data_IF_758064562746
#
_entry.id   IF_758064562746
#
_cell.length_a   1.000
_cell.length_b   1.000
_cell.length_c   1.000
_cell.angle_alpha   90.00
_cell.angle_beta   90.00
_cell.angle_gamma   90.00
#
_symmetry.space_group_name_H-M   'P 1'
#
loop_
_entity.id
_entity.type
_entity.pdbx_description
1 polymer ?
#
# COMPACT_ATOMS: atom_id res chain seq x y z
N UNK A 1 26.75 20.91 -0.74
CA UNK A 1 25.51 19.65 -0.80
C UNK A 1 24.13 20.58 -0.02
N UNK A 2 23.47 21.23 -1.24
CA UNK A 2 22.40 22.32 -0.45
C UNK A 2 21.33 21.48 0.40
N UNK A 3 21.39 21.34 1.59
CA UNK A 3 20.14 20.97 2.78
C UNK A 3 19.29 21.97 2.74
N UNK A 4 18.59 22.83 1.58
CA UNK A 4 17.42 23.48 1.74
C UNK A 4 16.13 23.07 1.36
N UNK A 5 15.42 22.79 1.87
CA UNK A 5 13.90 22.35 1.52
C UNK A 5 13.50 20.45 1.80
N UNK A 6 13.67 20.37 3.28
CA UNK A 6 12.77 19.14 3.42
C UNK A 6 12.48 19.04 4.68
N UNK A 7 11.28 20.17 5.04
CA UNK A 7 10.54 19.88 6.18
C UNK A 7 8.99 20.54 5.17
N UNK A 8 7.83 19.52 5.93
CA UNK A 8 6.90 19.02 5.00
C UNK A 8 6.78 18.47 3.97
N UNK A 9 5.80 17.18 3.76
CA UNK A 9 4.63 16.97 3.15
C UNK A 9 3.73 15.80 3.65
N UNK A 10 3.02 15.68 3.44
CA UNK A 10 1.52 14.56 3.76
C UNK A 10 1.63 13.74 3.39
N UNK A 11 1.19 12.51 4.49
CA UNK A 11 0.38 11.13 4.20
C UNK A 11 -0.90 11.10 2.93
N UNK A 12 -0.42 10.04 2.38
CA UNK A 12 -0.69 9.77 1.01
C UNK A 12 -1.22 11.11 -0.20
N UNK A 13 -0.57 12.17 0.20
CA UNK A 13 -0.63 13.43 -1.27
C UNK A 13 0.36 13.23 -1.86
N UNK A 14 1.29 12.75 -2.40
CA UNK A 14 1.97 12.56 -3.62
C UNK A 14 1.16 11.29 -4.67
N UNK A 15 0.40 11.07 -4.14
CA UNK A 15 -0.52 9.95 -4.64
C UNK A 15 -2.11 10.52 -4.77
N UNK A 16 -2.19 11.79 -4.75
CA UNK A 16 -3.73 12.20 -4.86
C UNK A 16 -3.65 13.56 -5.30
N UNK A 17 -2.91 14.87 -5.67
CA UNK A 17 -3.30 16.18 -5.68
C UNK A 17 -3.12 16.83 -6.97
N UNK A 18 -3.68 16.01 -8.37
CA UNK A 18 -4.42 16.40 -9.09
C UNK A 18 -5.34 16.17 -9.76
N UNK A 19 -6.45 16.37 -9.32
CA UNK A 19 -7.68 16.03 -9.71
C UNK A 19 -8.94 17.37 -9.86
N UNK A 20 -8.92 18.36 -10.82
CA UNK A 20 -9.89 18.92 -10.64
C UNK A 20 -10.91 18.34 -11.85
N UNK A 21 -12.25 18.74 -11.60
CA UNK A 21 -13.49 18.22 -11.97
C UNK A 21 -13.37 18.75 -13.55
N UNK A 22 -14.06 18.66 -14.44
CA UNK A 22 -14.65 19.02 -15.76
C UNK A 22 -16.06 18.31 -15.43
N UNK A 23 -16.84 19.55 -15.91
CA UNK A 23 -18.24 19.28 -15.32
C UNK A 23 -18.92 18.54 -16.60
N UNK A 24 -20.44 17.84 -16.27
CA UNK A 24 -21.09 17.18 -17.15
C UNK A 24 -21.28 17.85 -18.51
N UNK A 25 -20.91 16.69 -19.70
CA UNK A 25 -21.27 17.35 -21.25
C UNK A 25 -23.17 16.01 -21.45
N UNK A 26 -23.70 16.22 -21.49
CA UNK A 26 -24.93 15.13 -22.01
C UNK A 26 -24.44 14.99 -23.59
N UNK A 27 -24.42 13.75 -23.78
CA UNK A 27 -25.03 13.22 -25.22
C UNK A 27 -25.48 12.11 -25.57
N UNK A 28 -26.29 12.47 -26.61
CA UNK A 28 -27.38 11.66 -27.12
C UNK A 28 -27.63 10.29 -27.13
N UNK A 29 -28.21 9.43 -27.56
CA UNK A 29 -28.58 8.11 -27.51
C UNK A 29 -28.56 7.72 -28.91
N UNK A 30 -28.03 6.79 -29.75
CA UNK A 30 -27.82 6.10 -30.74
C UNK A 30 -28.57 4.51 -31.06
N UNK A 31 -29.94 4.58 -30.87
CA UNK A 31 -30.74 3.24 -30.63
C UNK A 31 -29.66 2.28 -32.18
N UNK A 32 -29.58 0.97 -31.86
CA UNK A 32 -29.61 -0.22 -32.92
C UNK A 32 -30.05 -1.04 -32.71
N UNK A 33 -30.84 -1.80 -33.67
CA UNK A 33 -32.15 -2.76 -33.21
C UNK A 33 -31.37 -4.20 -32.89
N UNK A 34 -31.69 -5.39 -32.30
CA UNK A 34 -31.27 -6.30 -32.25
C UNK A 34 -32.81 -7.00 -32.47
N UNK A 35 -32.40 -8.06 -33.68
CA UNK A 35 -33.03 -9.37 -34.11
C UNK A 35 -33.83 -9.74 -32.68
N UNK A 36 -34.91 -10.21 -33.04
CA UNK A 36 -36.03 -11.23 -31.72
C UNK A 36 -35.50 -12.40 -32.48
N UNK A 37 -35.15 -13.41 -32.05
CA UNK A 37 -35.18 -14.99 -32.07
C UNK A 37 -35.82 -15.89 -31.01
N UNK A 38 -37.47 -16.11 -31.43
CA UNK A 38 -38.43 -16.87 -30.63
C UNK A 38 -38.45 -18.00 -30.45
N UNK A 39 -38.37 -18.48 -29.28
CA UNK A 39 -38.81 -19.97 -29.04
C UNK A 39 -38.74 -19.98 -27.18
N UNK A 40 -39.18 -21.37 -26.72
CA UNK A 40 -40.52 -20.87 -26.45
C UNK A 40 -40.68 -20.93 -24.77
N UNK A 41 -41.38 -20.30 -24.74
CA UNK A 41 -42.51 -19.89 -23.15
C UNK A 41 -41.65 -20.99 -22.21
N UNK A 42 -41.55 -19.93 -21.29
CA UNK A 42 -41.32 -19.80 -19.53
C UNK A 42 -41.99 -19.05 -19.44
N UNK A 43 -42.67 -19.16 -17.95
CA UNK A 43 -43.65 -18.91 -17.23
C UNK A 43 -42.90 -17.09 -17.10
N UNK A 44 -43.80 -16.27 -17.49
CA UNK A 44 -43.12 -15.09 -17.19
C UNK A 44 -42.97 -14.08 -15.69
N UNK A 45 -43.03 -15.31 -14.77
CA UNK A 45 -42.63 -14.94 -13.43
C UNK A 45 -40.97 -15.43 -13.13
N UNK A 46 -41.01 -17.00 -13.99
CA UNK A 46 -39.54 -17.45 -14.07
C UNK A 46 -38.42 -16.74 -14.59
N UNK A 47 -39.20 -16.11 -15.81
CA UNK A 47 -38.28 -15.17 -16.77
C UNK A 47 -37.95 -13.97 -16.26
N UNK A 48 -38.32 -13.65 -14.94
CA UNK A 48 -37.98 -12.17 -14.49
C UNK A 48 -37.13 -12.31 -13.30
N UNK A 49 -36.74 -13.62 -13.03
CA UNK A 49 -35.72 -13.87 -12.19
C UNK A 49 -34.52 -14.53 -12.74
N UNK A 50 -34.35 -14.50 -13.87
CA UNK A 50 -33.09 -15.43 -14.62
C UNK A 50 -32.39 -13.95 -14.96
N UNK A 51 -31.08 -14.04 -15.24
CA UNK A 51 -30.13 -13.10 -15.72
C UNK A 51 -29.11 -14.46 -16.76
N UNK A 52 -28.72 -13.55 -17.92
CA UNK A 52 -27.45 -14.02 -18.54
C UNK A 52 -26.65 -13.19 -19.05
N UNK A 53 -25.72 -13.61 -19.20
CA UNK A 53 -24.44 -11.90 -19.94
C UNK A 53 -23.42 -12.95 -21.09
N UNK A 54 -22.92 -12.50 -21.46
CA UNK A 54 -22.09 -12.93 -22.17
C UNK A 54 -20.73 -11.84 -22.42
N UNK A 55 -20.42 -11.07 -21.59
CA UNK A 55 -19.68 -9.98 -21.54
C UNK A 55 -17.91 -10.31 -20.89
N UNK A 56 -17.83 -11.53 -20.72
CA UNK A 56 -16.50 -12.47 -20.44
C UNK A 56 -16.58 -13.58 -20.33
N UNK A 57 -15.18 -14.30 -20.61
CA UNK A 57 -15.32 -15.49 -19.93
C UNK A 57 -14.59 -16.64 -18.83
N UNK A 58 -15.01 -16.89 -17.86
CA UNK A 58 -14.17 -18.00 -17.20
C UNK A 58 -13.50 -19.13 -17.78
N UNK A 59 -12.18 -18.79 -17.41
CA UNK A 59 -11.30 -19.79 -17.81
C UNK A 59 -11.44 -21.30 -17.39
N UNK A 60 -11.77 -21.17 -16.11
CA UNK A 60 -12.18 -22.89 -15.64
C UNK A 60 -13.27 -23.58 -16.71
N UNK A 61 -14.41 -22.97 -16.81
CA UNK A 61 -15.42 -23.25 -17.12
C UNK A 61 -15.74 -22.27 -18.01
N UNK A 62 -15.44 -22.59 -19.78
CA UNK A 62 -15.59 -21.36 -20.93
C UNK A 62 -17.14 -21.85 -21.22
N UNK A 63 -17.90 -21.14 -20.87
CA UNK A 63 -18.79 -20.54 -22.03
C UNK A 63 -19.51 -19.52 -23.05
N UNK A 64 -20.64 -19.84 -24.06
CA UNK A 64 -20.88 -18.53 -24.48
C UNK A 64 -21.74 -17.40 -23.99
N UNK A 65 -22.37 -17.92 -22.53
CA UNK A 65 -23.20 -17.35 -22.07
C UNK A 65 -23.60 -17.79 -20.24
N UNK A 66 -23.14 -17.38 -19.69
CA UNK A 66 -23.41 -17.59 -18.13
C UNK A 66 -24.63 -16.79 -17.85
N UNK A 67 -25.34 -18.10 -16.81
CA UNK A 67 -26.88 -17.47 -16.54
C UNK A 67 -26.89 -17.97 -14.97
N UNK A 68 -27.73 -17.03 -14.21
CA UNK A 68 -28.06 -16.99 -12.75
C UNK A 68 -29.70 -16.86 -12.66
N UNK A 69 -29.80 -17.54 -11.48
CA UNK A 69 -31.35 -17.40 -10.98
C UNK A 69 -31.46 -16.64 -9.60
N UNK A 70 -32.23 -16.02 -9.51
CA UNK A 70 -32.87 -14.75 -8.35
C UNK A 70 -33.66 -15.76 -7.75
N UNK A 71 -33.78 -15.88 -6.42
CA UNK A 71 -34.73 -16.15 -5.68
C UNK A 71 -35.14 -15.16 -4.33
N UNK A 72 -36.39 -14.27 -4.39
CA UNK A 72 -36.64 -13.42 -3.35
C UNK A 72 -35.52 -12.32 -3.56
N UNK A 73 -35.25 -11.50 -4.91
CA UNK A 73 -34.42 -10.91 -5.47
C UNK A 73 -32.81 -11.03 -4.94
N UNK A 74 -32.80 -11.88 -4.48
CA UNK A 74 -30.88 -12.70 -4.31
C UNK A 74 -30.73 -13.38 -4.67
N UNK A 75 -29.42 -13.47 -5.39
CA UNK A 75 -28.50 -14.42 -6.49
C UNK A 75 -28.64 -15.99 -5.37
N UNK A 76 -29.40 -17.08 -6.03
CA UNK A 76 -29.66 -18.29 -5.37
C UNK A 76 -28.52 -19.46 -5.89
N UNK A 77 -28.98 -19.32 -7.59
CA UNK A 77 -27.96 -20.01 -8.08
C UNK A 77 -27.54 -19.99 -9.45
N UNK A 78 -26.08 -20.38 -9.79
CA UNK A 78 -25.57 -20.09 -11.01
C UNK A 78 -24.90 -18.46 -10.90
N UNK A 79 -24.61 -17.92 -11.98
CA UNK A 79 -23.06 -16.81 -12.35
C UNK A 79 -24.15 -15.45 -12.15
N UNK A 80 -23.05 -14.51 -11.17
CA UNK A 80 -23.43 -12.77 -10.82
C UNK A 80 -21.99 -12.04 -11.08
N UNK A 81 -22.07 -11.01 -12.21
CA UNK A 81 -21.38 -9.89 -12.10
C UNK A 81 -21.67 -9.25 -10.84
N UNK A 82 -20.47 -8.96 -10.79
CA UNK A 82 -20.55 -7.74 -9.52
C UNK A 82 -19.25 -6.97 -10.20
N UNK A 83 -19.22 -5.72 -9.34
CA UNK A 83 -17.88 -4.47 -9.85
C UNK A 83 -18.51 -4.06 -10.27
N UNK A 84 -18.02 -2.73 -11.46
CA UNK A 84 -18.37 -1.54 -12.14
C UNK A 84 -17.81 -2.23 -13.63
N UNK A 85 -17.88 -1.36 -14.31
CA UNK A 85 -17.85 -1.23 -16.01
C UNK A 85 -16.43 -2.23 -16.48
N UNK A 86 -15.27 -1.52 -15.62
CA UNK A 86 -13.62 -1.53 -15.87
C UNK A 86 -13.39 -2.71 -14.90
N UNK A 87 -13.39 -2.53 -13.92
CA UNK A 87 -13.11 -3.81 -12.94
C UNK A 87 -14.15 -4.51 -12.50
N UNK A 88 -14.49 -5.73 -12.55
CA UNK A 88 -15.31 -6.78 -12.49
C UNK A 88 -14.96 -7.99 -11.78
N UNK A 89 -15.96 -9.00 -11.10
CA UNK A 89 -16.34 -10.11 -11.06
C UNK A 89 -17.07 -11.13 -10.87
N UNK A 90 -17.14 -12.46 -10.90
CA UNK A 90 -18.08 -12.95 -11.11
C UNK A 90 -18.54 -14.15 -9.93
N UNK A 91 -19.14 -13.82 -9.48
CA UNK A 91 -19.83 -14.79 -8.14
C UNK A 91 -20.85 -15.89 -8.31
N UNK A 92 -20.49 -17.25 -8.42
CA UNK A 92 -21.58 -18.04 -8.71
C UNK A 92 -22.15 -19.08 -7.10
N UNK A 93 -22.93 -19.19 -7.31
CA UNK A 93 -24.11 -19.09 -6.10
C UNK A 93 -24.34 -20.74 -6.41
N UNK A 94 -24.91 -21.54 -5.40
CA UNK A 94 -25.36 -22.64 -4.95
C UNK A 94 -26.34 -22.14 -4.08
N UNK A 95 -27.40 -23.13 -4.22
CA UNK A 95 -28.56 -22.45 -2.96
C UNK A 95 -28.69 -21.37 -2.17
N UNK A 96 -28.80 -20.25 -2.79
CA UNK A 96 -28.30 -18.70 -1.93
C UNK A 96 -27.00 -18.74 -1.63
N UNK A 97 -26.00 -19.78 -1.74
CA UNK A 97 -24.40 -19.29 -0.93
C UNK A 97 -23.59 -19.15 -2.08
N UNK A 98 -22.17 -18.36 -1.54
CA UNK A 98 -21.41 -18.07 -2.41
C UNK A 98 -20.43 -19.00 -2.31
N UNK A 99 -20.13 -19.96 -3.44
CA UNK A 99 -19.47 -20.97 -3.43
C UNK A 99 -17.91 -20.80 -4.04
N UNK A 100 -18.38 -20.11 -5.47
CA UNK A 100 -17.32 -19.46 -5.84
C UNK A 100 -16.72 -18.12 -6.62
N UNK A 101 -15.90 -17.13 -6.90
CA UNK A 101 -15.84 -16.01 -7.18
C UNK A 101 -14.64 -16.09 -8.69
N UNK A 102 -14.93 -15.53 -9.70
CA UNK A 102 -13.70 -15.87 -10.95
C UNK A 102 -13.25 -14.16 -10.90
N UNK A 103 -12.28 -13.86 -11.04
CA UNK A 103 -11.29 -12.50 -11.12
C UNK A 103 -10.44 -12.59 -12.04
N UNK A 104 -9.80 -11.66 -12.09
CA UNK A 104 -7.94 -11.34 -12.99
C UNK A 104 -7.55 -10.73 -12.17
N UNK A 105 -6.32 -10.38 -12.78
CA UNK A 105 -5.27 -9.50 -12.30
C UNK A 105 -5.50 -8.04 -12.69
N UNK A 106 -6.22 -6.96 -12.27
CA UNK A 106 -6.00 -5.91 -13.30
C UNK A 106 -5.04 -5.41 -14.58
N UNK A 107 -3.83 -6.16 -13.66
CA UNK A 107 -2.76 -5.42 -14.90
C UNK A 107 -2.38 -6.69 -15.27
N UNK A 108 -2.36 -8.15 -15.54
CA UNK A 108 -1.83 -9.07 -16.30
C UNK A 108 -2.84 -9.01 -17.81
N UNK A 109 -4.13 -8.73 -17.77
CA UNK A 109 -4.96 -8.30 -18.75
C UNK A 109 -4.28 -7.06 -19.93
N UNK A 110 -3.65 -6.54 -19.34
CA UNK A 110 -3.39 -5.63 -19.86
C UNK A 110 -1.67 -5.94 -21.39
N UNK A 111 -1.82 -6.14 -22.05
CA UNK A 111 -0.64 -6.39 -22.86
C UNK A 111 0.40 -5.25 -23.66
N UNK A 112 1.28 -5.23 -23.85
CA UNK A 112 2.03 -3.99 -24.10
C UNK A 112 1.57 -2.53 -24.17
N UNK A 113 0.46 -2.79 -25.67
CA UNK A 113 0.02 -1.92 -25.85
C UNK A 113 -1.32 -1.36 -25.50
N UNK A 114 -1.84 -1.93 -24.68
CA UNK A 114 -3.32 -1.93 -23.42
C UNK A 114 -2.62 -1.26 -22.54
N UNK A 115 -1.13 -1.33 -22.13
CA UNK A 115 -0.45 -0.32 -21.32
C UNK A 115 -0.40 1.10 -21.85
N UNK A 116 0.54 0.77 -22.93
CA UNK A 116 0.35 2.35 -24.10
C UNK A 116 -1.20 2.83 -24.06
N UNK A 117 -2.35 2.55 -24.55
CA UNK A 117 -3.42 2.64 -24.27
C UNK A 117 -4.02 3.23 -23.47
N UNK A 118 -3.35 3.03 -21.98
CA UNK A 118 -4.37 3.35 -20.82
C UNK A 118 -3.26 4.75 -20.22
N UNK A 119 -2.50 4.86 -21.57
CA UNK A 119 -1.88 6.22 -21.70
C UNK A 119 -2.32 6.69 -22.39
N UNK A 120 -3.50 6.63 -23.23
CA UNK A 120 -4.21 7.01 -24.40
C UNK A 120 -5.39 6.95 -24.15
N UNK A 121 -5.96 6.30 -23.41
CA UNK A 121 -8.10 6.10 -23.69
C UNK A 121 -8.21 5.08 -24.14
N UNK A 122 -8.69 3.92 -23.47
CA UNK A 122 -9.71 3.15 -24.46
C UNK A 122 -9.69 1.88 -25.63
N UNK A 123 -9.89 1.07 -25.32
CA UNK A 123 -10.07 -0.37 -26.00
C UNK A 123 -11.08 -0.99 -25.58
N UNK A 124 -11.50 -1.04 -27.20
CA UNK A 124 -13.08 -1.47 -27.07
C UNK A 124 -13.08 -2.54 -28.08
N UNK A 125 -13.84 -4.02 -27.61
CA UNK A 125 -13.93 -5.11 -28.48
C UNK A 125 -13.94 -6.82 -28.13
N UNK A 126 -12.43 -6.32 -26.51
CA UNK A 126 -12.34 -7.98 -25.99
C UNK A 126 -13.09 -8.43 -24.82
N UNK A 127 -13.75 -9.52 -24.98
CA UNK A 127 -13.97 -10.37 -23.29
C UNK A 127 -13.53 -10.32 -22.13
N UNK A 128 -13.21 -9.76 -21.43
CA UNK A 128 -12.26 -10.28 -20.04
C UNK A 128 -12.40 -11.84 -19.68
N UNK A 129 -11.33 -12.09 -19.43
CA UNK A 129 -11.04 -13.43 -19.14
C UNK A 129 -10.97 -13.59 -17.97
N UNK A 130 -11.88 -14.36 -17.16
CA UNK A 130 -11.50 -14.43 -15.81
C UNK A 130 -10.88 -15.76 -15.55
N UNK A 131 -9.34 -15.24 -14.82
CA UNK A 131 -8.34 -17.16 -14.77
C UNK A 131 -8.15 -17.38 -13.30
N UNK A 132 -8.99 -16.47 -12.74
CA UNK A 132 -8.57 -16.85 -11.24
C UNK A 132 -9.58 -16.64 -10.39
N UNK A 133 -9.77 -18.05 -9.76
CA UNK A 133 -11.27 -18.97 -9.12
C UNK A 133 -10.74 -18.98 -7.53
N UNK A 134 -11.81 -18.01 -6.79
CA UNK A 134 -11.48 -17.94 -5.49
C UNK A 134 -12.55 -19.11 -5.30
N UNK A 135 -12.07 -19.70 -3.66
CA UNK A 135 -13.34 -20.58 -3.07
C UNK A 135 -13.98 -19.82 -1.52
N UNK A 136 -15.08 -20.37 -1.49
CA UNK A 136 -15.79 -19.97 -0.19
C UNK A 136 -16.32 -20.91 0.57
N UNK A 137 -16.09 -21.23 2.02
CA UNK A 137 -17.04 -21.63 3.18
C UNK A 137 -17.99 -20.84 3.85
N UNK A 138 -18.95 -20.63 3.93
CA UNK A 138 -19.82 -19.83 5.26
C UNK A 138 -19.48 -18.37 4.99
N UNK A 139 -19.27 -18.04 3.45
CA UNK A 139 -19.02 -16.88 3.15
C UNK A 139 -17.78 -16.53 3.32
N UNK A 140 -16.75 -16.86 4.02
CA UNK A 140 -15.25 -16.64 3.98
C UNK A 140 -14.65 -17.33 2.79
N UNK A 141 -13.59 -16.45 2.83
CA UNK A 141 -12.42 -17.11 1.54
C UNK A 141 -11.42 -17.93 2.19
N UNK A 142 -11.84 -18.81 1.32
CA UNK A 142 -10.72 -19.61 1.41
C UNK A 142 -9.41 -20.03 0.76
N UNK A 143 -9.23 -19.55 -0.60
CA UNK A 143 -8.39 -19.43 -1.57
C UNK A 143 -8.87 -18.64 -2.60
N UNK A 144 -7.90 -18.45 -3.16
CA UNK A 144 -8.05 -17.42 -4.46
C UNK A 144 -8.02 -15.83 -4.13
N UNK A 145 -8.47 -14.94 -4.88
CA UNK A 145 -8.29 -13.65 -4.93
C UNK A 145 -10.02 -13.17 -4.84
N UNK A 146 -10.00 -12.15 -3.53
CA UNK A 146 -11.02 -10.90 -3.57
C UNK A 146 -10.64 -9.47 -4.19
N UNK A 147 -11.13 -8.80 -4.40
CA UNK A 147 -10.92 -7.71 -5.01
C UNK A 147 -12.41 -6.87 -4.80
N UNK A 148 -11.43 -5.20 -4.07
CA UNK A 148 -12.68 -4.68 -3.53
C UNK A 148 -12.45 -2.73 -3.49
N UNK A 149 -13.65 -2.51 -3.94
CA UNK A 149 -12.91 -1.06 -4.60
C UNK A 149 -12.39 -0.25 -3.07
N UNK A 150 -11.22 0.61 -2.82
CA UNK A 150 -11.30 1.81 -2.10
C UNK A 150 -10.94 3.01 -2.76
N UNK A 151 -11.38 3.80 -1.85
CA UNK A 151 -11.72 5.70 -2.67
C UNK A 151 -11.09 5.78 -3.76
N UNK A 152 -9.96 5.65 -4.45
CA UNK A 152 -9.08 6.04 -5.15
C UNK A 152 -8.36 4.79 -6.16
N UNK A 153 -9.22 3.59 -6.06
CA UNK A 153 -8.28 2.45 -6.47
C UNK A 153 -9.22 1.32 -6.32
N UNK A 154 -8.43 0.02 -6.57
CA UNK A 154 -8.65 -1.52 -6.25
C UNK A 154 -8.03 -1.84 -5.17
N UNK A 155 -8.26 -2.46 -4.13
CA UNK A 155 -7.24 -3.32 -3.19
C UNK A 155 -7.39 -5.05 -3.84
N UNK A 156 -6.60 -5.62 -4.01
CA UNK A 156 -6.67 -7.11 -4.40
C UNK A 156 -6.20 -7.81 -2.85
N UNK A 157 -6.84 -8.90 -2.49
CA UNK A 157 -6.62 -9.76 -1.21
C UNK A 157 -6.52 -11.34 -1.81
N UNK A 158 -5.35 -11.93 -2.18
CA UNK A 158 -4.85 -13.02 -2.32
C UNK A 158 -4.84 -14.07 -0.86
N UNK A 159 -5.43 -14.88 -0.81
CA UNK A 159 -5.87 -16.34 -0.15
C UNK A 159 -5.14 -17.40 -0.03
N UNK A 160 -4.35 -18.16 0.97
CA UNK A 160 -4.33 -19.53 0.31
C UNK A 160 -4.65 -20.41 1.71
N UNK A 161 -5.55 -21.49 1.73
CA UNK A 161 -6.25 -21.89 3.15
C UNK A 161 -6.97 -21.09 4.44
N UNK A 162 -7.34 -19.76 3.86
CA UNK A 162 -7.79 -18.97 4.61
C UNK A 162 -6.85 -17.99 5.26
N UNK A 163 -5.62 -18.36 4.40
CA UNK A 163 -4.83 -16.80 5.28
C UNK A 163 -4.27 -16.28 4.14
N UNK A 164 -4.04 -14.96 4.79
CA UNK A 164 -3.86 -13.63 3.72
C UNK A 164 -2.30 -14.08 2.99
N UNK A 165 -2.37 -14.27 2.20
CA UNK A 165 -0.70 -14.14 1.26
C UNK A 165 -0.28 -13.07 0.64
N UNK A 166 -1.16 -12.42 -0.21
CA UNK A 166 -0.55 -11.15 -0.62
C UNK A 166 -1.50 -9.81 -0.72
N UNK A 167 -1.30 -8.92 -1.01
CA UNK A 167 -2.22 -7.62 -1.46
C UNK A 167 -1.87 -6.74 -2.46
N UNK A 168 -2.52 -6.10 -3.02
CA UNK A 168 -2.48 -5.13 -4.38
C UNK A 168 -3.03 -3.98 -4.37
N UNK A 169 -2.72 -3.25 -4.14
CA UNK A 169 -3.14 -1.56 -4.01
C UNK A 169 -2.86 -0.94 -5.57
N UNK A 170 -4.29 -0.77 -6.41
CA UNK A 170 -4.12 -0.70 -7.58
C UNK A 170 -4.61 1.10 -7.74
N UNK A 171 -3.87 2.22 -7.65
CA UNK A 171 -4.15 3.54 -7.94
C UNK A 171 -4.54 3.69 -9.36
N UNK A 172 -5.38 4.35 -9.69
CA UNK A 172 -5.93 5.19 -10.95
C UNK A 172 -6.21 6.12 -11.30
N UNK A 173 -5.88 7.72 -11.84
CA UNK A 173 -6.04 8.76 -11.80
C UNK A 173 -6.13 9.36 -13.33
N UNK A 174 -6.12 10.29 -13.65
CA UNK A 174 -5.78 10.50 -15.04
C UNK A 174 -4.19 10.98 -15.51
N UNK A 175 -4.07 9.92 -16.56
CA UNK A 175 -2.94 9.45 -17.11
C UNK A 175 -1.87 9.27 -15.64
N UNK A 176 -2.30 8.86 -14.90
CA UNK A 176 -1.50 7.63 -13.76
C UNK A 176 -2.17 6.54 -13.41
N UNK A 177 -1.18 5.89 -13.41
CA UNK A 177 -1.31 4.34 -12.76
C UNK A 177 -0.23 3.47 -11.88
N UNK A 178 -0.69 3.28 -10.57
CA UNK A 178 0.30 2.59 -10.11
C UNK A 178 0.22 0.90 -8.88
N UNK A 179 0.74 0.15 -9.17
CA UNK A 179 0.27 -0.95 -7.97
C UNK A 179 1.15 -0.94 -6.83
N UNK A 180 1.23 -0.89 -5.90
CA UNK A 180 2.10 -1.37 -4.34
C UNK A 180 1.55 -2.96 -3.58
N UNK A 181 2.08 -3.84 -4.40
CA UNK A 181 2.10 -5.55 -3.52
C UNK A 181 2.75 -5.53 -2.72
N UNK A 182 2.55 -5.86 -1.69
CA UNK A 182 2.73 -6.38 -0.54
C UNK A 182 2.61 -8.40 -0.36
N UNK A 183 3.25 -9.12 -0.80
CA UNK A 183 3.34 -10.57 -0.65
C UNK A 183 4.47 -11.09 0.65
N UNK A 184 3.80 -12.27 0.92
CA UNK A 184 4.77 -13.39 2.23
C UNK A 184 5.31 -14.09 0.98
N UNK A 185 6.76 -13.94 1.45
CA UNK A 185 7.25 -14.77 0.94
C UNK A 185 8.43 -15.65 1.69
N UNK A 186 8.41 -16.88 2.27
CA UNK A 186 9.22 -17.40 3.44
C UNK A 186 8.38 -16.73 4.53
N UNK A 187 9.11 -16.31 5.50
CA UNK A 187 9.35 -15.68 6.58
C UNK A 187 9.18 -14.32 6.67
N UNK A 188 8.68 -13.65 5.01
CA UNK A 188 8.69 -12.22 5.03
C UNK A 188 7.81 -11.42 4.58
N UNK A 189 7.16 -10.53 4.69
CA UNK A 189 6.75 -9.65 3.68
C UNK A 189 7.25 -8.79 2.62
N UNK A 190 7.62 -8.94 1.34
CA UNK A 190 7.93 -7.93 0.46
C UNK A 190 7.03 -7.09 -0.03
N UNK A 191 7.55 -6.09 -0.30
CA UNK A 191 6.62 -4.97 -0.83
C UNK A 191 7.49 -4.61 -2.31
N UNK A 192 6.88 -4.30 -3.11
CA UNK A 192 7.25 -4.13 -4.59
C UNK A 192 6.46 -2.89 -4.95
N UNK A 193 7.17 -2.15 -5.87
CA UNK A 193 6.48 -1.37 -6.76
C UNK A 193 6.24 -1.28 -8.17
N UNK A 194 5.18 -0.66 -8.95
CA UNK A 194 5.49 -0.90 -10.57
C UNK A 194 6.46 0.43 -11.00
N UNK A 195 6.14 1.25 -10.41
CA UNK A 195 7.27 2.46 -10.81
C UNK A 195 8.61 2.20 -10.52
N UNK A 196 8.67 1.22 -9.52
CA UNK A 196 10.19 1.36 -8.77
C UNK A 196 10.09 -0.44 -8.89
N UNK A 197 10.28 -1.13 -9.66
CA UNK A 197 10.97 -2.34 -10.05
C UNK A 197 12.34 -2.74 -9.30
N UNK A 198 13.19 -1.88 -8.94
CA UNK A 198 14.62 -1.71 -8.48
C UNK A 198 14.61 -2.56 -7.20
N UNK A 199 14.01 -1.29 -6.53
CA UNK A 199 13.83 -1.71 -4.84
C UNK A 199 12.44 -2.28 -4.61
N UNK A 200 12.63 -2.41 -3.32
CA UNK A 200 11.86 -2.86 -2.35
C UNK A 200 11.82 -3.32 -0.77
N UNK A 201 10.92 -2.95 -0.56
CA UNK A 201 10.96 -2.82 1.19
C UNK A 201 10.17 -4.22 1.62
N UNK A 202 11.19 -4.47 2.61
CA UNK A 202 11.48 -6.26 3.52
C UNK A 202 10.99 -5.70 4.73
N UNK A 203 9.83 -6.20 4.95
CA UNK A 203 9.60 -6.61 6.53
C UNK A 203 9.61 -8.42 6.86
N UNK A 204 10.22 -7.85 8.15
CA UNK A 204 10.58 -8.84 8.55
C UNK A 204 10.83 -9.36 9.91
N UNK A 205 10.46 -10.57 10.97
CA UNK A 205 11.08 -10.22 12.30
C UNK A 205 11.97 -10.51 12.61
N UNK A 206 12.72 -9.16 13.45
CA UNK A 206 14.28 -9.66 14.01
C UNK A 206 14.06 -9.84 15.59
N UNK A 207 14.38 -10.70 16.46
CA UNK A 207 13.99 -10.62 18.08
C UNK A 207 12.35 -10.25 17.93
N UNK A 208 12.03 -9.75 18.84
CA UNK A 208 10.16 -9.21 19.30
C UNK A 208 10.33 -7.81 18.94
N UNK A 209 10.89 -7.30 17.76
CA UNK A 209 10.97 -6.16 16.64
C UNK A 209 10.52 -6.69 14.99
N UNK A 210 9.36 -5.87 14.85
CA UNK A 210 9.60 -5.88 13.08
C UNK A 210 10.89 -4.66 12.40
N UNK A 211 11.79 -5.51 12.09
CA UNK A 211 12.76 -4.77 10.90
C UNK A 211 12.27 -4.74 9.76
N UNK A 212 11.89 -3.12 9.40
CA UNK A 212 11.22 -2.73 7.71
C UNK A 212 12.91 -2.40 7.38
N UNK A 213 12.90 -2.81 6.08
CA UNK A 213 14.40 -2.44 5.19
C UNK A 213 14.32 -1.98 4.07
N UNK A 214 14.29 -0.71 3.22
CA UNK A 214 14.50 -0.67 2.13
C UNK A 214 15.83 -1.44 1.44
N UNK A 215 16.18 -2.10 0.15
CA UNK A 215 16.55 -3.08 -0.27
C UNK A 215 16.67 -2.46 -1.77
N UNK A 216 17.57 -2.06 -2.47
CA UNK A 216 18.06 -2.04 -3.54
C UNK A 216 19.02 -2.43 -4.41
N UNK A 217 19.47 -3.43 -5.50
CA UNK A 217 20.24 -3.81 -6.03
C UNK A 217 20.98 -4.81 -5.07
N UNK A 218 20.49 -5.66 -3.73
CA UNK A 218 20.84 -6.23 -2.79
C UNK A 218 21.78 -5.58 -1.83
N UNK A 219 21.80 -4.21 -1.71
CA UNK A 219 22.17 -3.02 -0.76
C UNK A 219 20.84 -2.90 0.11
N UNK A 220 21.12 -2.66 1.66
CA UNK A 220 19.93 -1.92 2.50
C UNK A 220 20.55 -0.69 2.26
N UNK A 221 19.22 0.20 1.66
CA UNK A 221 19.75 1.37 1.77
C UNK A 221 18.95 1.97 2.92
N UNK A 222 17.74 1.99 3.26
CA UNK A 222 16.98 2.38 4.90
C UNK A 222 16.58 1.49 5.71
N UNK A 223 16.35 1.62 6.99
CA UNK A 223 15.87 0.61 8.18
C UNK A 223 15.49 0.80 9.24
N UNK A 224 15.15 0.65 9.79
CA UNK A 224 14.12 1.47 11.67
C UNK A 224 14.80 0.15 12.45
N UNK A 225 16.08 -0.20 12.18
CA UNK A 225 17.05 -1.24 13.42
C UNK A 225 17.22 -0.36 14.59
N UNK A 226 16.22 -0.38 15.46
CA UNK A 226 16.70 0.50 16.94
C UNK A 226 18.00 0.13 17.45
N UNK A 227 18.35 -0.91 17.46
CA UNK A 227 19.97 -1.40 18.19
C UNK A 227 20.94 -0.36 17.16
N UNK A 228 20.73 -0.19 16.28
CA UNK A 228 21.76 0.91 15.59
C UNK A 228 21.81 2.01 15.75
N UNK A 229 20.44 2.64 16.65
CA UNK A 229 19.85 4.19 16.81
C UNK A 229 20.53 4.40 18.02
N UNK A 230 21.43 3.92 18.97
CA UNK A 230 21.70 4.61 19.73
C UNK A 230 23.26 5.37 19.87
N UNK A 231 23.11 6.41 20.72
CA UNK A 231 24.51 7.12 20.35
C UNK A 231 25.95 6.80 20.64
N UNK A 232 25.42 5.69 21.51
CA UNK A 232 26.58 4.51 21.97
C UNK A 232 27.34 4.02 21.11
N UNK A 233 26.48 3.54 19.68
CA UNK A 233 26.95 2.39 18.93
C UNK A 233 26.13 2.94 17.78
N UNK A 234 26.03 3.94 17.09
CA UNK A 234 25.47 4.08 15.69
C UNK A 234 25.65 3.77 14.97
N UNK A 235 25.28 2.89 13.95
CA UNK A 235 25.22 2.26 12.59
C UNK A 235 26.10 3.34 11.60
N UNK A 236 27.38 3.03 11.74
CA UNK A 236 28.68 3.70 10.09
C UNK A 236 27.88 3.62 8.96
N UNK A 237 28.33 5.01 8.60
CA UNK A 237 28.09 5.43 7.69
C UNK A 237 27.05 5.48 6.93
N UNK A 238 26.01 6.31 8.19
CA UNK A 238 24.61 6.32 8.22
C UNK A 238 24.51 7.98 8.54
N UNK A 239 23.28 7.99 8.16
CA UNK A 239 22.47 9.32 8.12
C UNK A 239 21.17 8.81 9.08
N UNK A 240 21.39 9.05 10.88
CA UNK A 240 20.27 8.62 11.47
C UNK A 240 18.84 9.59 12.55
N UNK A 241 18.20 9.44 12.21
CA UNK A 241 16.59 10.10 12.07
C UNK A 241 16.41 9.67 13.62
N UNK A 242 15.89 9.96 14.74
CA UNK A 242 15.42 9.69 15.89
C UNK A 242 14.20 10.39 16.11
N UNK A 243 13.17 10.05 16.21
CA UNK A 243 11.58 10.71 16.35
C UNK A 243 10.82 10.01 17.72
N UNK A 244 10.21 11.21 18.70
CA UNK A 244 9.41 10.64 19.43
C UNK A 244 7.95 10.73 18.82
N UNK A 245 6.92 9.81 19.17
CA UNK A 245 5.82 10.50 18.57
C UNK A 245 5.15 9.82 20.35
N UNK A 246 3.83 10.29 20.05
CA UNK A 246 2.77 10.24 21.52
C UNK A 246 3.29 8.95 22.66
N UNK A 247 3.45 7.56 21.71
CA UNK A 247 3.40 6.49 22.33
C UNK A 247 4.80 5.76 22.25
N UNK A 248 5.85 6.30 21.87
CA UNK A 248 6.93 5.28 20.96
C UNK A 248 8.40 5.92 20.17
N UNK A 249 8.92 5.69 20.53
CA UNK A 249 10.46 6.00 20.24
C UNK A 249 10.42 5.17 18.49
N UNK A 250 10.53 6.57 17.50
CA UNK A 250 10.82 5.62 16.12
C UNK A 250 12.71 6.25 15.43
N UNK A 251 12.87 5.17 14.73
CA UNK A 251 14.43 5.32 14.51
C UNK A 251 13.89 5.34 12.65
N UNK A 252 14.78 5.87 11.97
CA UNK A 252 15.06 5.91 10.59
C UNK A 252 16.36 6.07 10.32
N UNK A 253 17.15 4.74 9.85
CA UNK A 253 18.74 4.88 8.93
C UNK A 253 19.02 4.74 7.63
N UNK A 254 19.09 6.12 7.09
CA UNK A 254 19.63 5.49 6.06
C UNK A 254 21.18 5.74 5.72
N UNK A 255 21.84 5.09 4.34
CA UNK A 255 23.20 4.55 4.50
C UNK A 255 23.65 5.70 3.66
N UNK A 256 24.62 6.31 4.06
CA UNK A 256 25.28 7.63 4.12
C UNK A 256 26.13 7.67 2.45
N UNK A 257 26.22 6.21 1.93
CA UNK A 257 27.11 5.95 0.73
C UNK A 257 26.20 5.93 -0.27
N UNK A 258 24.30 6.27 -0.29
CA UNK A 258 23.55 5.75 -1.36
C UNK A 258 23.54 7.51 -1.78
N UNK A 259 23.88 8.11 -3.31
CA UNK A 259 23.70 9.23 -3.64
C UNK A 259 22.52 9.46 -4.05
N UNK A 260 21.30 8.43 -4.17
CA UNK A 260 20.57 8.05 -4.89
C UNK A 260 19.08 8.27 -3.98
N UNK A 261 18.63 8.54 -2.71
CA UNK A 261 17.61 7.80 -1.94
C UNK A 261 16.82 8.30 -2.41
N UNK A 262 17.13 9.51 -3.11
CA UNK A 262 15.62 9.78 -4.47
C UNK A 262 14.98 9.18 -4.93
N UNK A 263 16.24 8.43 -6.27
CA UNK A 263 15.74 7.40 -7.26
C UNK A 263 14.73 6.53 -6.74
N UNK A 264 14.82 6.10 -5.53
CA UNK A 264 13.62 5.25 -4.92
C UNK A 264 12.56 5.61 -3.79
N UNK A 265 12.07 7.11 -4.21
CA UNK A 265 11.25 7.96 -3.70
C UNK A 265 10.14 7.31 -3.04
N UNK A 266 9.61 6.34 -4.04
CA UNK A 266 8.21 5.44 -3.82
C UNK A 266 8.46 4.96 -2.49
N UNK A 267 9.56 4.15 -2.40
CA UNK A 267 9.15 3.43 -1.65
C UNK A 267 9.96 3.40 -0.43
N UNK A 268 10.97 4.16 -0.19
CA UNK A 268 11.36 5.30 0.97
C UNK A 268 10.04 5.52 1.47
N UNK A 269 9.58 6.48 0.60
CA UNK A 269 8.17 7.30 1.37
C UNK A 269 7.60 6.09 1.94
N UNK A 270 7.09 4.60 1.33
CA UNK A 270 6.28 3.74 1.56
C UNK A 270 6.94 3.10 3.26
N UNK A 271 8.44 3.02 3.39
CA UNK A 271 8.94 2.79 4.36
C UNK A 271 9.10 3.34 5.45
N UNK A 272 8.92 4.72 5.20
CA UNK A 272 8.80 5.97 6.36
C UNK A 272 7.30 5.79 6.81
N UNK A 273 6.02 5.76 5.75
CA UNK A 273 5.30 5.63 6.27
C UNK A 273 5.13 4.33 7.19
N UNK A 274 5.12 3.32 6.65
CA UNK A 274 5.42 2.37 7.85
C UNK A 274 6.06 2.51 9.26
N UNK A 275 7.32 3.10 9.05
CA UNK A 275 7.69 3.04 10.37
C UNK A 275 7.19 4.38 11.53
N UNK A 276 6.19 5.23 10.70
CA UNK A 276 5.82 6.20 11.56
C UNK A 276 4.87 5.88 11.64
N UNK A 277 3.95 5.36 11.31
CA UNK A 277 2.11 5.65 11.29
C UNK A 277 2.14 3.87 11.94
N UNK A 278 2.65 2.94 11.74
CA UNK A 278 2.71 1.59 12.54
C UNK A 278 3.59 1.18 13.91
N UNK A 279 2.55 1.25 14.91
CA UNK A 279 2.92 0.95 16.36
C UNK A 279 3.89 -0.90 16.20
N UNK A 280 4.90 -0.97 15.48
CA UNK A 280 5.25 -2.44 15.32
C UNK A 280 5.24 -3.29 16.47
N UNK A 281 5.43 -2.49 17.72
CA UNK A 281 5.21 -3.70 19.09
C UNK A 281 3.81 -3.85 19.13
N UNK A 282 2.63 -3.40 18.44
CA UNK A 282 1.00 -4.39 18.34
C UNK A 282 1.52 -5.21 17.65
N UNK A 283 2.53 -5.50 16.90
CA UNK A 283 2.60 -6.64 15.50
C UNK A 283 3.64 -7.65 15.99
N UNK A 284 4.26 -7.06 17.58
CA UNK A 284 5.30 -8.64 17.39
C UNK A 284 5.18 -10.28 17.38
N UNK A 285 3.62 -10.36 18.14
CA UNK A 285 3.45 -11.70 18.63
C UNK A 285 2.42 -12.40 16.87
N UNK A 286 2.04 -11.03 16.66
CA UNK A 286 1.36 -11.17 14.84
C UNK A 286 2.35 -12.78 13.89
N UNK A 287 1.60 -13.31 12.75
CA UNK A 287 1.94 -13.81 11.64
C UNK A 287 1.26 -12.70 10.69
N UNK A 288 2.61 -13.06 9.39
CA UNK A 288 3.05 -12.14 8.56
C UNK A 288 1.44 -11.87 7.78
N UNK A 289 0.36 -13.19 8.03
CA UNK A 289 -1.27 -12.92 7.23
C UNK A 289 -1.99 -11.65 7.97
N UNK A 290 -1.79 -11.93 9.61
CA UNK A 290 -2.46 -10.62 10.48
C UNK A 290 -1.19 -9.69 10.36
N UNK A 291 -0.19 -9.21 9.96
CA UNK A 291 0.36 -8.25 9.77
C UNK A 291 -0.24 -7.36 8.31
N UNK A 292 -0.72 -8.24 7.43
CA UNK A 292 -0.93 -7.44 6.20
C UNK A 292 -2.40 -7.19 6.44
N UNK A 293 -3.61 -8.15 7.26
CA UNK A 293 -4.77 -7.69 7.64
C UNK A 293 -4.62 -6.29 8.57
N UNK A 294 -3.51 -5.82 9.51
CA UNK A 294 -3.73 -4.90 10.39
C UNK A 294 -3.05 -3.96 9.20
N UNK A 295 -2.23 -4.13 7.97
CA UNK A 295 -1.92 -2.93 7.23
C UNK A 295 -2.93 -2.47 5.97
N UNK A 296 -4.15 -3.43 5.87
CA UNK A 296 -5.21 -3.45 5.14
C UNK A 296 -5.75 -2.08 6.40
N UNK A 297 -6.03 -2.36 7.10
CA UNK A 297 -7.22 -1.31 7.77
C UNK A 297 -6.70 -0.33 8.22
N UNK A 298 -5.35 0.13 8.32
CA UNK A 298 -4.52 1.30 8.53
C UNK A 298 -4.78 2.33 7.27
N UNK A 299 -4.93 1.38 6.08
CA UNK A 299 -5.15 2.43 4.65
C UNK A 299 -6.64 2.85 5.11
N UNK A 300 -7.60 1.98 5.22
CA UNK A 300 -9.01 2.40 5.36
C UNK A 300 -9.46 3.04 6.55
N UNK A 301 -8.93 3.49 7.46
CA UNK A 301 -9.20 4.59 8.66
C UNK A 301 -8.14 5.85 8.55
N UNK A 302 -7.41 5.93 7.54
CA UNK A 302 -6.43 7.37 7.88
C UNK A 302 -7.50 8.11 6.38
N UNK A 303 -8.39 7.83 6.52
CA UNK A 303 -9.05 9.18 6.05
C UNK A 303 -9.51 10.40 7.08
N UNK A 304 -9.49 9.86 8.68
CA UNK A 304 -9.94 10.49 9.81
C UNK A 304 -8.95 11.13 10.27
N UNK A 305 -7.58 10.48 10.56
CA UNK A 305 -6.49 11.17 11.95
C UNK A 305 -5.94 12.03 11.74
N UNK A 306 -6.44 13.11 12.83
CA UNK A 306 -5.02 14.04 13.40
C UNK A 306 -4.12 13.66 13.48
N UNK A 307 -3.21 14.58 13.01
CA UNK A 307 -1.52 14.45 13.22
C UNK A 307 -1.23 14.21 14.23
N UNK A 308 -0.57 13.08 14.20
CA UNK A 308 0.29 12.65 14.95
C UNK A 308 1.56 13.66 15.46
N UNK A 309 1.58 14.56 16.34
CA UNK A 309 2.57 15.21 16.82
C UNK A 309 4.22 14.21 17.23
N UNK A 310 4.70 14.54 15.58
CA UNK A 310 6.53 13.88 15.48
C UNK A 310 6.98 15.08 15.75
N UNK A 311 7.93 14.11 17.46
CA UNK A 311 9.03 15.75 17.37
C UNK A 311 10.34 14.44 17.39
N UNK A 312 11.08 15.69 16.88
CA UNK A 312 12.96 14.99 16.24
C UNK A 312 13.01 14.99 17.59
N UNK A 313 14.32 13.88 17.87
CA UNK A 313 15.01 13.69 18.80
C UNK A 313 16.49 13.94 18.28
N UNK A 314 16.36 13.05 17.18
CA UNK A 314 17.94 13.27 16.78
C UNK A 314 17.95 13.22 15.56
N UNK A 315 19.30 13.83 14.71
CA UNK A 315 19.45 14.17 13.18
C UNK A 315 20.74 14.20 13.24
N UNK A 316 21.51 12.95 12.92
CA UNK A 316 23.38 12.70 13.04
C UNK A 316 24.06 11.71 12.01
N UNK A 317 25.06 12.15 11.48
CA UNK A 317 25.23 11.78 10.41
C UNK A 317 26.86 10.76 11.37
N UNK A 318 27.19 9.97 10.52
CA UNK A 318 28.14 8.84 11.27
C UNK A 318 29.50 8.68 10.31
N UNK A 319 30.80 8.51 10.55
CA UNK A 319 31.69 8.21 9.85
C UNK A 319 31.65 6.58 10.13
N UNK A 320 32.85 6.31 8.85
CA UNK A 320 33.15 4.38 8.68
C UNK A 320 33.05 3.74 9.96
N UNK A 321 33.49 4.41 11.29
CA UNK A 321 33.58 3.83 12.42
C UNK A 321 31.89 3.38 13.43
N UNK A 322 31.17 4.54 13.01
CA UNK A 322 30.08 4.69 13.80
C UNK A 322 30.64 5.75 14.83
N UNK A 323 31.38 6.35 14.46
CA UNK A 323 31.47 7.56 15.74
C UNK A 323 30.52 9.39 14.76
N UNK A 324 29.79 9.69 15.63
CA UNK A 324 28.83 11.12 15.15
C UNK A 324 29.82 11.80 14.83
N UNK A 325 29.65 12.12 13.79
CA UNK A 325 30.56 13.41 12.74
C UNK A 325 30.00 14.68 12.79
N UNK A 326 28.68 14.96 12.46
CA UNK A 326 27.64 15.99 12.98
C UNK A 326 26.85 15.49 13.04
N UNK A 327 25.78 16.72 13.67
CA UNK A 327 24.03 16.57 14.07
C UNK A 327 24.01 16.86 15.46
N UNK A 328 23.08 16.35 16.19
CA UNK A 328 22.67 17.44 17.13
C UNK A 328 21.53 15.64 17.84
N UNK A 329 21.76 15.76 19.00
CA UNK A 329 20.91 14.51 19.36
C UNK A 329 20.34 14.95 20.97
N UNK A 330 19.13 14.69 21.03
CA UNK A 330 18.55 14.68 22.48
C UNK A 330 18.33 13.45 23.07
N UNK A 331 18.46 13.77 24.80
CA UNK A 331 18.23 12.47 25.38
C UNK A 331 17.64 12.65 26.43
N UNK A 332 16.32 11.94 26.91
CA UNK A 332 15.49 12.07 27.90
C UNK A 332 16.73 11.92 29.35
N UNK A 333 16.18 12.88 29.77
CA UNK A 333 17.09 12.69 31.77
C UNK A 333 15.70 12.30 32.60
N UNK A 334 14.70 13.08 32.27
CA UNK A 334 13.92 13.62 33.51
C UNK A 334 12.25 13.34 32.40
N UNK A 335 11.13 12.63 32.85
CA UNK A 335 10.14 12.91 32.39
C UNK A 335 9.53 13.81 31.52
N UNK A 336 10.49 15.31 32.07
CA UNK A 336 10.10 16.63 30.95
C UNK A 336 11.64 17.07 30.10
N UNK A 337 12.08 17.11 31.03
CA UNK A 337 13.62 17.60 30.72
C UNK A 337 15.23 16.63 30.61
N UNK A 338 15.70 16.86 29.06
CA UNK A 338 16.17 16.35 28.01
C UNK A 338 17.88 17.41 27.93
N UNK A 339 18.64 16.06 28.03
CA UNK A 339 19.98 17.07 27.60
C UNK A 339 20.07 16.88 25.70
N UNK A 340 20.43 17.74 25.34
CA UNK A 340 20.99 18.15 23.77
C UNK A 340 22.16 17.91 23.82
N UNK A 341 23.08 17.58 22.63
CA UNK A 341 24.40 17.80 21.94
C UNK A 341 24.27 17.71 20.95
N UNK A 342 25.26 18.78 20.02
CA UNK A 342 25.51 19.33 18.65
C UNK A 342 26.65 18.61 18.55
N UNK A 343 27.22 17.98 17.42
CA UNK A 343 28.40 17.97 16.98
C UNK A 343 28.80 18.41 15.56
N UNK A 344 30.19 18.60 15.68
CA UNK A 344 30.55 19.19 13.95
C UNK A 344 32.20 18.61 13.82
N UNK A 345 32.13 17.78 12.76
CA UNK A 345 33.66 17.28 12.49
C UNK A 345 34.18 16.20 13.57
N UNK A 346 32.98 15.63 14.37
CA UNK A 346 33.49 14.68 15.39
C UNK A 346 33.79 15.14 16.83
N UNK A 347 33.46 16.52 16.69
CA UNK A 347 33.56 17.32 18.11
C UNK A 347 32.26 17.45 18.82
N UNK A 348 31.97 18.05 19.67
CA UNK A 348 30.69 18.67 20.58
C UNK A 348 30.80 20.27 21.05
N UNK A 349 29.84 20.62 20.09
CA UNK A 349 30.01 21.81 19.89
C UNK A 349 29.42 22.78 21.09
N UNK A 350 28.08 22.48 21.63
CA UNK A 350 27.17 22.79 22.73
C UNK A 350 26.61 21.81 23.11
N UNK A 351 26.61 21.63 24.43
CA UNK A 351 25.78 20.60 25.09
C UNK A 351 24.72 21.57 26.03
N UNK A 352 23.31 21.35 25.68
CA UNK A 352 22.24 21.84 26.73
C UNK A 352 21.29 21.12 27.57
N UNK A 353 20.38 21.66 28.00
CA UNK A 353 19.22 21.20 28.65
C UNK A 353 17.76 21.80 28.08
N UNK A 354 16.87 21.12 27.73
CA UNK A 354 15.96 21.68 27.67
C UNK A 354 14.21 20.41 27.85
N UNK A 355 13.21 20.71 27.25
CA UNK A 355 11.81 19.94 26.89
C UNK A 355 11.83 19.46 25.32
N UNK A 356 11.74 18.54 24.88
CA UNK A 356 11.60 17.59 23.62
C UNK A 356 10.71 19.59 22.97
N UNK A 357 9.87 19.98 23.50
CA UNK A 357 9.33 21.15 22.39
C UNK A 357 9.88 21.89 22.36
N UNK A 358 10.35 22.40 23.10
CA UNK A 358 11.70 23.84 23.05
C UNK A 358 12.87 23.24 22.25
N UNK A 359 13.22 22.12 22.45
CA UNK A 359 14.62 21.15 21.45
C UNK A 359 13.74 21.48 20.46
N UNK A 360 12.63 21.09 19.83
CA UNK A 360 12.46 21.60 18.47
C UNK A 360 12.93 22.95 17.77
N UNK A 361 13.06 24.00 18.60
CA UNK A 361 12.92 25.22 17.74
C UNK A 361 14.61 25.66 17.87
N UNK A 362 15.84 25.06 18.80
CA UNK A 362 17.08 24.95 18.90
C UNK A 362 17.61 23.49 17.82
N UNK A 363 16.72 22.44 16.82
CA UNK A 363 16.72 21.50 16.21
C UNK A 363 16.50 22.71 14.45
N UNK A 364 15.43 23.74 14.59
CA UNK A 364 15.28 24.39 13.28
C UNK A 364 16.50 25.34 13.19
N UNK A 365 17.03 25.78 14.69
CA UNK A 365 17.96 26.90 14.49
C UNK A 365 19.77 25.86 13.61
N UNK A 366 19.67 24.87 14.03
CA UNK A 366 20.77 24.08 13.76
C UNK A 366 20.95 23.84 12.18
N UNK A 367 19.53 23.23 11.68
CA UNK A 367 19.08 22.88 10.02
C UNK A 367 19.43 24.23 9.21
N UNK A 368 18.97 25.62 10.02
CA UNK A 368 19.61 26.68 9.05
C UNK A 368 20.65 27.45 9.01
N UNK A 369 21.43 26.35 9.90
CA UNK A 369 23.62 26.50 10.22
C UNK A 369 23.91 25.59 9.09
N UNK A 370 23.51 24.83 8.43
CA UNK A 370 24.20 23.58 7.37
C UNK A 370 23.73 23.97 6.01
#
# INVERSE_FOLDING_TARGET
MQIKETLLILFLAPFFSFAQHPTETKNKEAKKTSKITVTPSMSSLEAKNKVRDSSFIIAAHPQEYYSGFYKESKPYNGYFKAGDRDVFWVNYYETGKRIKQYSYDIFDNLNEQEKKEIEYGYSENYKTVLNITSTFKNDNIVDGQIIENIKNGYLSKRYNAGQLTAINIDAFAMHYYNRLSLKIVDDKIISSNFKDPISKVVISKKKDKLLVQLLAKGVVLASNNMDDCTKKKPKPNSIIRIFKTNNRVACLIVNNNTKDIDDYRDNFSFLENLIFNNNFSSLKDKNNSEILEHYIKTIDTKNNSEHTDMLLMAYITTDKNGKIEDGIYWTEDTNTIGTYTTYKAGEIITTGKDNLQNFQLILDDFFNTL
#
